data_IF_761264100773
#
_entry.id   IF_761264100773
#
_cell.length_a   1.000
_cell.length_b   1.000
_cell.length_c   1.000
_cell.angle_alpha   90.00
_cell.angle_beta   90.00
_cell.angle_gamma   90.00
#
_symmetry.space_group_name_H-M   'P 1'
#
loop_
_entity.id
_entity.type
_entity.pdbx_description
1 polymer ?
#
# COMPACT_ATOMS: atom_id res chain seq x y z
N UNK A 1 -6.05 47.55 18.63
CA UNK A 1 -5.72 45.93 19.57
C UNK A 1 -5.54 44.87 17.75
N UNK A 2 -4.89 44.51 17.39
CA UNK A 2 -4.91 42.92 16.95
C UNK A 2 -4.79 41.71 17.27
N UNK A 3 -5.54 41.06 18.07
CA UNK A 3 -5.70 39.85 18.68
C UNK A 3 -4.79 38.99 17.92
N UNK A 4 -3.67 38.57 18.19
CA UNK A 4 -3.00 37.50 17.34
C UNK A 4 -3.64 36.21 17.73
N UNK A 5 -4.67 35.75 17.01
CA UNK A 5 -5.05 34.26 17.08
C UNK A 5 -3.85 33.27 16.33
N UNK A 6 -2.90 32.59 17.65
CA UNK A 6 -2.12 31.45 17.68
C UNK A 6 -3.25 30.48 17.26
N UNK A 7 -3.27 30.01 15.71
CA UNK A 7 -3.58 29.34 14.86
C UNK A 7 -3.11 28.08 15.44
N UNK A 8 -4.03 27.42 17.00
CA UNK A 8 -3.68 25.85 17.08
C UNK A 8 -3.59 25.06 16.41
N UNK A 9 -2.53 24.16 16.30
CA UNK A 9 -2.15 23.35 14.87
C UNK A 9 -3.41 22.19 15.14
N UNK A 10 -4.35 22.03 14.30
CA UNK A 10 -5.38 21.37 14.12
C UNK A 10 -5.22 19.94 15.03
N UNK A 11 -6.11 18.97 15.41
CA UNK A 11 -5.43 17.66 16.03
C UNK A 11 -5.49 16.93 14.47
N UNK A 12 -4.15 15.76 14.58
CA UNK A 12 -4.11 14.91 13.52
C UNK A 12 -4.98 14.24 13.83
N UNK A 13 -5.64 13.94 12.00
CA UNK A 13 -6.33 12.58 11.51
C UNK A 13 -6.10 11.41 13.07
N UNK A 14 -7.45 11.01 12.82
CA UNK A 14 -7.73 9.70 13.73
C UNK A 14 -8.15 8.77 12.95
N UNK A 15 -7.23 7.83 13.07
CA UNK A 15 -7.95 6.26 12.73
C UNK A 15 -9.18 5.54 13.18
N UNK A 16 -9.84 5.59 12.05
CA UNK A 16 -10.79 4.70 12.37
C UNK A 16 -10.81 3.40 13.49
N UNK A 17 -11.74 3.06 13.66
CA UNK A 17 -11.63 1.50 14.41
C UNK A 17 -12.56 0.64 13.13
N UNK A 18 -12.77 0.95 12.53
CA UNK A 18 -12.79 0.01 11.36
C UNK A 18 -11.76 0.63 10.19
N UNK A 19 -10.90 1.27 10.07
CA UNK A 19 -9.98 1.38 9.32
C UNK A 19 -8.49 0.41 10.27
N UNK A 20 -8.48 0.91 11.02
CA UNK A 20 -7.81 -0.09 11.99
C UNK A 20 -7.85 -1.96 11.34
N UNK A 21 -9.13 -2.21 11.41
CA UNK A 21 -9.30 -3.67 11.38
C UNK A 21 -8.99 -4.01 9.61
N UNK A 22 -8.53 -2.63 8.96
CA UNK A 22 -8.15 -2.54 7.27
C UNK A 22 -7.41 -3.99 6.87
N UNK A 23 -5.86 -3.56 7.64
CA UNK A 23 -4.46 -4.98 7.41
C UNK A 23 -5.06 -6.43 7.58
N UNK A 24 -6.12 -6.87 8.26
CA UNK A 24 -6.55 -8.32 8.40
C UNK A 24 -7.67 -8.14 7.46
N UNK A 25 -8.17 -7.69 6.96
CA UNK A 25 -9.57 -8.20 6.16
C UNK A 25 -8.47 -8.19 4.61
N UNK A 26 -7.83 -7.28 4.65
CA UNK A 26 -6.73 -7.54 3.55
C UNK A 26 -5.99 -8.86 3.58
N UNK A 27 -5.70 -9.60 4.74
CA UNK A 27 -4.95 -10.79 4.64
C UNK A 27 -6.24 -11.90 4.02
N UNK A 28 -7.71 -11.66 4.86
CA UNK A 28 -8.03 -12.25 4.16
C UNK A 28 -8.64 -12.46 2.41
N UNK A 29 -8.80 -11.43 2.09
CA UNK A 29 -8.89 -11.04 0.89
C UNK A 29 -7.80 -12.02 -0.06
N UNK A 30 -6.37 -11.58 0.60
CA UNK A 30 -5.59 -12.73 -0.15
C UNK A 30 -5.67 -13.76 -0.56
N UNK A 31 -6.04 -14.64 0.91
CA UNK A 31 -5.82 -16.09 0.88
C UNK A 31 -7.55 -16.36 0.17
N UNK A 32 -8.51 -15.66 -0.27
CA UNK A 32 -9.40 -15.59 -1.13
C UNK A 32 -9.23 -15.72 -2.89
N UNK A 33 -8.76 -14.51 -2.75
CA UNK A 33 -7.62 -14.47 -4.15
C UNK A 33 -6.57 -15.52 -4.94
N UNK A 34 -5.92 -16.24 -3.83
CA UNK A 34 -5.55 -17.28 -3.87
C UNK A 34 -6.00 -18.59 -4.13
N UNK A 35 -6.72 -18.77 -3.03
CA UNK A 35 -8.12 -19.91 -3.41
C UNK A 35 -8.42 -19.48 -4.79
N UNK A 36 -9.26 -18.55 -5.40
CA UNK A 36 -9.97 -17.92 -6.38
C UNK A 36 -8.81 -18.89 -7.86
N UNK A 37 -7.95 -18.11 -7.73
CA UNK A 37 -7.03 -18.47 -8.91
C UNK A 37 -6.62 -19.71 -8.92
N UNK A 38 -6.56 -20.63 -7.99
CA UNK A 38 -6.34 -22.02 -7.74
C UNK A 38 -7.81 -22.69 -8.43
N UNK A 39 -8.92 -21.98 -8.20
CA UNK A 39 -9.88 -22.28 -8.52
C UNK A 39 -9.92 -22.74 -10.20
N UNK A 40 -9.45 -21.14 -10.64
CA UNK A 40 -10.00 -21.04 -11.91
C UNK A 40 -9.04 -21.55 -13.26
N UNK A 41 -7.66 -22.01 -13.04
CA UNK A 41 -6.24 -23.38 -12.99
C UNK A 41 -6.90 -23.86 -12.83
N UNK A 42 -7.51 -25.08 -11.84
CA UNK A 42 -8.55 -26.06 -12.37
C UNK A 42 -9.81 -26.20 -13.16
N UNK A 43 -10.33 -25.42 -13.13
CA UNK A 43 -11.53 -25.25 -14.56
C UNK A 43 -10.70 -24.59 -15.31
N UNK A 44 -9.64 -24.28 -15.69
CA UNK A 44 -9.30 -24.32 -17.21
C UNK A 44 -9.31 -25.73 -17.60
N UNK A 45 -8.04 -27.12 -16.69
CA UNK A 45 -7.54 -27.92 -16.68
C UNK A 45 -8.92 -28.99 -17.24
N UNK A 46 -9.73 -28.81 -16.64
CA UNK A 46 -11.44 -29.68 -16.79
C UNK A 46 -11.88 -29.16 -18.31
N UNK A 47 -11.87 -27.63 -18.12
CA UNK A 47 -11.90 -27.26 -19.66
C UNK A 47 -11.72 -27.73 -20.84
N UNK A 48 -10.18 -27.72 -20.47
CA UNK A 48 -9.29 -28.69 -21.73
C UNK A 48 -9.72 -29.90 -22.10
N UNK A 49 -9.92 -31.16 -21.11
CA UNK A 49 -10.03 -32.19 -21.38
C UNK A 49 -11.83 -32.33 -21.83
N UNK A 50 -12.47 -31.57 -21.31
CA UNK A 50 -13.95 -31.85 -21.88
C UNK A 50 -13.87 -31.79 -23.49
N UNK A 51 -12.97 -30.26 -24.13
CA UNK A 51 -12.76 -30.44 -25.28
C UNK A 51 -12.31 -31.43 -26.02
N UNK A 52 -10.99 -32.19 -25.62
CA UNK A 52 -10.64 -33.40 -25.78
C UNK A 52 -11.62 -34.56 -26.07
N UNK A 53 -12.32 -34.55 -25.02
CA UNK A 53 -13.62 -35.78 -24.70
C UNK A 53 -14.25 -35.23 -26.02
N UNK A 54 -14.95 -34.34 -26.39
CA UNK A 54 -15.81 -33.56 -27.59
C UNK A 54 -15.18 -33.80 -28.63
N UNK A 55 -13.55 -34.15 -28.51
CA UNK A 55 -12.84 -34.35 -30.16
C UNK A 55 -12.79 -36.07 -30.26
N UNK A 56 -12.99 -36.24 -29.33
CA UNK A 56 -12.55 -38.15 -29.02
C UNK A 56 -14.02 -38.83 -29.85
N UNK A 57 -14.11 -38.71 -31.16
CA UNK A 57 -15.43 -39.45 -31.94
C UNK A 57 -15.19 -40.27 -32.60
N UNK A 58 -14.38 -41.61 -31.99
CA UNK A 58 -14.05 -42.76 -32.81
C UNK A 58 -14.67 -43.88 -32.44
N UNK A 59 -15.31 -44.74 -32.75
CA UNK A 59 -16.02 -46.35 -32.27
C UNK A 59 -15.02 -46.70 -31.29
N UNK A 60 -13.83 -46.87 -31.61
CA UNK A 60 -12.46 -47.73 -31.30
C UNK A 60 -11.58 -46.90 -30.10
N UNK A 61 -12.21 -45.49 -30.09
CA UNK A 61 -11.64 -45.23 -28.85
C UNK A 61 -12.54 -44.58 -27.27
N UNK A 62 -13.46 -45.73 -26.98
CA UNK A 62 -14.33 -46.12 -25.73
C UNK A 62 -13.29 -45.91 -24.77
N UNK A 63 -12.01 -46.36 -24.53
CA UNK A 63 -11.46 -46.66 -23.47
C UNK A 63 -10.98 -45.05 -22.80
N UNK A 64 -10.20 -44.25 -23.91
CA UNK A 64 -9.88 -43.33 -23.46
C UNK A 64 -11.39 -41.92 -22.99
N UNK A 65 -12.28 -42.00 -24.03
CA UNK A 65 -13.46 -41.69 -23.54
C UNK A 65 -13.75 -41.64 -22.05
N UNK A 66 -13.88 -42.70 -21.69
CA UNK A 66 -14.01 -43.64 -20.28
C UNK A 66 -12.91 -42.77 -19.27
N UNK A 67 -11.57 -42.85 -19.40
CA UNK A 67 -10.46 -42.22 -18.62
C UNK A 67 -10.73 -40.29 -18.73
N UNK A 68 -11.07 -39.95 -20.13
CA UNK A 68 -11.17 -38.41 -20.00
C UNK A 68 -12.66 -38.34 -18.90
N UNK A 69 -13.43 -39.15 -18.96
CA UNK A 69 -14.56 -38.50 -18.14
C UNK A 69 -13.98 -38.62 -16.83
N UNK A 70 -13.43 -39.71 -16.09
CA UNK A 70 -13.36 -39.89 -14.72
C UNK A 70 -11.71 -38.99 -14.20
N UNK A 71 -10.98 -38.32 -15.11
CA UNK A 71 -10.26 -37.54 -14.89
C UNK A 71 -11.22 -35.79 -14.90
N UNK A 72 -12.33 -35.98 -15.62
CA UNK A 72 -12.98 -34.48 -15.77
C UNK A 72 -14.25 -34.79 -14.07
N UNK A 73 -14.26 -36.03 -13.53
CA UNK A 73 -15.31 -36.11 -12.46
C UNK A 73 -14.67 -35.76 -11.47
N UNK A 74 -13.38 -36.26 -11.51
CA UNK A 74 -12.36 -36.17 -10.32
C UNK A 74 -12.09 -34.63 -10.14
N UNK A 75 -12.02 -33.69 -11.20
CA UNK A 75 -11.60 -32.58 -10.88
C UNK A 75 -12.47 -31.38 -10.96
N UNK A 76 -14.04 -31.67 -11.20
CA UNK A 76 -15.01 -31.23 -10.65
C UNK A 76 -15.28 -31.44 -9.05
N UNK A 77 -15.04 -32.92 -8.40
CA UNK A 77 -14.85 -33.13 -7.30
C UNK A 77 -13.80 -32.32 -6.59
N UNK A 78 -12.99 -32.09 -7.14
CA UNK A 78 -11.65 -31.32 -6.44
C UNK A 78 -12.22 -29.61 -6.46
N UNK A 79 -12.87 -29.29 -7.67
CA UNK A 79 -13.45 -27.65 -7.43
C UNK A 79 -14.52 -27.51 -6.60
N UNK A 80 -15.79 -28.60 -6.54
CA UNK A 80 -16.40 -28.15 -5.62
C UNK A 80 -15.65 -28.53 -4.31
N UNK A 81 -15.24 -29.28 -3.97
CA UNK A 81 -14.00 -28.95 -2.69
C UNK A 81 -13.47 -27.65 -2.14
N UNK A 82 -12.48 -27.07 -3.13
CA UNK A 82 -12.18 -25.71 -3.20
C UNK A 82 -13.15 -24.41 -3.35
N UNK A 83 -14.23 -24.30 -4.00
CA UNK A 83 -15.40 -24.03 -3.64
C UNK A 83 -15.92 -23.50 -2.31
N UNK A 84 -16.09 -24.65 -1.65
CA UNK A 84 -16.62 -24.95 -0.06
C UNK A 84 -15.49 -24.35 1.04
N UNK A 85 -14.16 -24.43 0.31
CA UNK A 85 -13.07 -24.08 1.04
C UNK A 85 -13.16 -21.90 1.10
N UNK A 86 -13.69 -21.47 -0.12
CA UNK A 86 -14.15 -20.06 -0.12
C UNK A 86 -14.70 -19.88 1.15
N UNK A 87 -16.12 -20.44 1.41
CA UNK A 87 -16.89 -20.28 2.80
C UNK A 87 -16.07 -20.78 3.82
N UNK A 88 -15.80 -21.35 3.98
CA UNK A 88 -14.54 -22.13 5.23
C UNK A 88 -13.74 -20.58 5.53
N UNK A 89 -12.77 -19.75 4.84
CA UNK A 89 -11.73 -18.95 5.01
C UNK A 89 -12.60 -17.85 5.58
N UNK A 90 -13.77 -17.37 4.96
CA UNK A 90 -14.58 -16.26 5.59
C UNK A 90 -14.49 -16.87 7.32
N UNK A 91 -15.20 -17.94 7.34
CA UNK A 91 -15.75 -18.76 8.73
C UNK A 91 -15.20 -18.79 9.58
N UNK A 92 -13.55 -18.48 9.46
CA UNK A 92 -12.42 -19.13 10.67
C UNK A 92 -12.37 -17.77 11.34
N UNK A 93 -12.65 -16.65 10.45
CA UNK A 93 -12.49 -14.81 11.15
C UNK A 93 -13.89 -14.27 11.20
N UNK A 94 -14.77 -15.44 11.51
CA UNK A 94 -16.07 -15.61 12.67
C UNK A 94 -17.20 -14.24 11.08
N UNK A 95 -17.29 -14.24 9.85
CA UNK A 95 -17.75 -14.39 9.24
C UNK A 95 -18.95 -15.03 8.43
N UNK A 96 -19.99 -14.88 8.63
CA UNK A 96 -21.14 -15.87 8.00
C UNK A 96 -21.04 -16.10 6.71
N UNK A 97 -20.67 -15.76 5.47
CA UNK A 97 -20.95 -15.91 4.11
C UNK A 97 -19.37 -14.05 3.57
N UNK A 98 -19.02 -15.23 2.62
CA UNK A 98 -18.51 -14.31 1.75
C UNK A 98 -18.84 -12.66 1.31
N UNK A 99 -20.08 -12.30 1.43
CA UNK A 99 -20.85 -10.95 0.80
C UNK A 99 -20.88 -10.43 2.10
N UNK A 100 -21.37 -10.85 3.74
CA UNK A 100 -21.07 -10.33 4.70
C UNK A 100 -19.34 -9.40 5.17
N UNK A 101 -18.54 -10.62 4.77
CA UNK A 101 -16.54 -9.95 4.87
C UNK A 101 -16.93 -9.04 3.49
N UNK A 102 -17.50 -9.13 2.49
CA UNK A 102 -17.12 -8.17 1.42
C UNK A 102 -17.55 -6.82 1.81
N UNK A 103 -18.88 -6.93 2.40
CA UNK A 103 -19.46 -5.66 2.98
C UNK A 103 -18.31 -4.93 3.77
N UNK A 104 -17.89 -5.64 5.07
CA UNK A 104 -16.76 -5.13 6.24
C UNK A 104 -15.67 -4.82 5.25
N UNK A 105 -15.15 -5.41 4.42
CA UNK A 105 -13.76 -5.12 3.87
C UNK A 105 -14.05 -3.00 3.18
N UNK A 106 -14.69 -3.58 2.26
CA UNK A 106 -15.36 -2.89 1.64
C UNK A 106 -15.86 -0.76 2.14
N UNK A 107 -15.98 -1.45 3.70
CA UNK A 107 -16.09 -0.27 4.61
C UNK A 107 -15.02 0.38 5.17
N UNK A 108 -14.26 -0.90 5.52
CA UNK A 108 -12.95 -0.36 6.78
C UNK A 108 -12.00 -0.53 5.23
N UNK A 109 -11.78 -0.45 3.76
CA UNK A 109 -11.61 0.07 2.83
C UNK A 109 -11.16 1.54 2.44
N UNK A 110 -12.73 2.23 2.37
CA UNK A 110 -13.12 3.40 2.26
C UNK A 110 -12.54 4.26 3.28
N UNK A 111 -12.74 3.78 4.71
CA UNK A 111 -12.34 4.59 6.06
C UNK A 111 -10.84 4.85 6.11
N UNK A 112 -9.99 3.64 6.02
CA UNK A 112 -8.79 3.63 5.51
C UNK A 112 -8.33 4.70 4.69
N UNK A 113 -8.94 4.72 3.42
CA UNK A 113 -8.42 5.86 2.42
C UNK A 113 -8.63 6.89 2.78
N UNK A 114 -9.83 7.47 3.13
CA UNK A 114 -10.53 8.87 3.95
C UNK A 114 -9.07 9.14 4.61
N UNK A 115 -8.63 8.17 6.04
CA UNK A 115 -7.99 8.42 6.84
C UNK A 115 -6.79 8.46 6.62
N UNK A 116 -5.99 8.14 4.85
CA UNK A 116 -5.15 8.09 4.24
C UNK A 116 -4.65 9.70 3.49
N UNK A 117 -5.98 9.90 2.79
CA UNK A 117 -6.30 11.25 2.63
C UNK A 117 -5.82 12.48 3.62
N UNK A 118 -6.67 12.25 4.45
CA UNK A 118 -6.85 12.94 5.42
C UNK A 118 -5.33 13.52 5.88
N UNK A 119 -4.55 12.15 6.28
CA UNK A 119 -3.12 12.38 6.90
C UNK A 119 -2.20 12.62 6.16
N UNK A 120 -2.10 12.70 3.92
CA UNK A 120 -1.50 13.02 3.31
C UNK A 120 -1.79 14.78 3.36
N UNK A 121 -2.93 15.31 3.09
CA UNK A 121 -3.04 16.59 3.58
C UNK A 121 -2.66 17.29 4.59
N UNK A 122 -2.78 16.39 6.02
CA UNK A 122 -2.23 17.10 7.49
C UNK A 122 -0.59 17.27 7.07
N UNK A 123 0.02 16.34 6.63
CA UNK A 123 1.30 16.20 6.49
C UNK A 123 2.16 17.12 5.73
N UNK A 124 1.37 17.72 4.08
CA UNK A 124 1.41 18.50 3.71
C UNK A 124 1.82 19.52 3.90
N UNK A 125 0.22 20.33 4.65
CA UNK A 125 0.32 21.38 5.70
C UNK A 125 0.94 21.99 7.24
N UNK A 126 0.95 20.56 7.61
CA UNK A 126 1.78 20.76 9.28
C UNK A 126 2.89 19.97 9.31
N UNK A 127 3.00 18.92 8.07
CA UNK A 127 4.40 18.38 8.32
C UNK A 127 5.23 18.68 8.20
N UNK A 128 6.43 18.66 9.00
CA UNK A 128 7.74 19.62 8.86
C UNK A 128 8.19 19.25 7.53
N UNK A 129 7.92 20.57 6.94
CA UNK A 129 8.47 21.09 5.40
C UNK A 129 10.40 21.02 6.32
N UNK A 130 10.97 20.19 5.79
CA UNK A 130 12.29 20.12 6.45
C UNK A 130 12.72 21.44 5.81
N UNK A 131 12.68 22.41 6.84
CA UNK A 131 13.32 23.33 6.65
C UNK A 131 14.39 23.74 5.95
N UNK A 132 14.77 23.34 4.65
CA UNK A 132 15.74 23.04 4.14
C UNK A 132 17.28 23.09 5.33
N UNK A 133 17.46 22.52 5.38
CA UNK A 133 18.93 22.19 6.88
C UNK A 133 19.85 23.05 6.09
N UNK A 134 19.78 22.72 4.51
CA UNK A 134 21.07 23.46 4.12
C UNK A 134 20.85 24.69 4.04
N UNK A 135 19.80 25.55 4.03
CA UNK A 135 19.12 27.40 4.22
C UNK A 135 20.04 27.37 5.66
N UNK A 136 20.07 27.39 6.60
CA UNK A 136 20.28 27.58 7.64
C UNK A 136 22.07 27.40 7.79
N UNK A 137 22.44 26.10 7.24
CA UNK A 137 24.06 25.66 7.47
C UNK A 137 24.71 26.76 6.32
N UNK A 138 23.42 27.12 5.02
CA UNK A 138 24.49 28.25 4.39
C UNK A 138 24.45 29.40 4.41
N UNK A 139 23.81 29.78 5.44
CA UNK A 139 23.26 31.47 5.72
C UNK A 139 24.38 30.96 7.39
N UNK A 140 24.88 30.11 7.78
CA UNK A 140 25.92 30.19 9.02
C UNK A 140 27.23 30.41 7.85
N UNK A 141 27.67 29.48 6.69
CA UNK A 141 28.51 29.81 5.92
C UNK A 141 28.57 31.22 5.47
N UNK A 142 27.59 31.79 4.84
CA UNK A 142 27.64 32.93 4.63
C UNK A 142 28.05 34.17 5.78
N UNK A 143 27.62 34.08 6.97
CA UNK A 143 27.97 34.65 7.84
C UNK A 143 29.37 34.62 8.39
N UNK A 144 29.74 33.47 8.23
CA UNK A 144 31.59 33.04 8.54
C UNK A 144 32.49 33.63 7.44
N UNK A 145 32.13 33.34 6.41
CA UNK A 145 32.96 34.57 5.41
C UNK A 145 32.69 35.70 5.04
N UNK A 146 31.48 36.20 5.53
CA UNK A 146 31.43 37.92 5.80
C UNK A 146 32.27 38.42 7.19
N UNK A 147 32.41 37.76 8.12
CA UNK A 147 33.31 38.13 9.34
C UNK A 147 34.81 38.03 8.38
N UNK A 148 35.00 37.01 8.22
CA UNK A 148 36.75 36.61 7.86
C UNK A 148 37.30 38.34 6.54
N UNK A 149 36.46 38.57 6.00
CA UNK A 149 36.70 39.54 5.19
C UNK A 149 36.49 40.45 5.41
N UNK A 150 35.61 40.58 6.46
CA UNK A 150 35.55 42.30 7.54
C UNK A 150 37.43 41.96 8.41
N UNK A 151 37.38 41.35 8.98
CA UNK A 151 38.28 40.92 10.33
C UNK A 151 39.81 41.07 8.87
N UNK A 152 40.21 40.76 7.53
CA UNK A 152 41.21 40.61 6.82
C UNK A 152 41.04 42.24 6.45
N UNK A 153 39.34 42.95 6.08
CA UNK A 153 40.17 44.30 5.57
C UNK A 153 40.53 45.17 6.67
N UNK A 154 40.08 44.90 8.51
CA UNK A 154 40.57 45.55 9.41
C UNK A 154 42.36 45.80 9.26
N UNK A 155 42.40 43.87 9.36
CA UNK A 155 44.10 44.03 9.31
C UNK A 155 45.05 44.10 8.42
N UNK A 156 44.42 44.46 7.14
CA UNK A 156 45.03 45.07 6.23
C UNK A 156 45.26 46.95 6.55
N UNK A 157 44.09 47.56 6.83
CA UNK A 157 44.03 48.88 7.38
C UNK A 157 45.27 48.81 8.53
N UNK A 158 45.28 48.14 9.51
CA UNK A 158 46.29 48.17 10.45
C UNK A 158 47.65 48.49 9.80
N UNK A 159 47.95 47.11 8.92
CA UNK A 159 49.32 47.05 8.37
C UNK A 159 49.39 48.31 7.50
N UNK A 160 48.59 49.23 7.28
CA UNK A 160 48.80 50.39 6.05
C UNK A 160 49.36 51.44 7.44
N UNK A 161 48.62 51.93 8.18
CA UNK A 161 48.76 52.97 9.35
C UNK A 161 49.70 52.57 9.86
N UNK A 162 50.50 52.05 10.12
CA UNK A 162 52.03 51.02 10.43
C UNK A 162 52.89 51.65 9.53
N UNK A 163 53.02 51.99 8.32
CA UNK A 163 54.01 52.15 7.13
C UNK A 163 54.16 53.51 7.06
N UNK A 164 53.05 54.57 7.56
CA UNK A 164 52.82 56.15 7.04
C UNK A 164 53.67 56.97 8.36
N UNK A 165 53.93 56.08 9.49
CA UNK A 165 55.02 57.10 10.24
C UNK A 165 56.62 56.30 10.57
N UNK A 166 57.22 56.92 9.15
CA UNK A 166 58.86 57.28 9.39
C UNK A 166 58.84 58.58 8.43
#
# INVERSE_FOLDING_TARGET
METGQTAERPPQPQLSILASKYPRLKEIEGRLKDQNKAIFGREKERDMLKKELSECTGIFKGGRRKELQQEIDRLDFQISNMKKRLSSIVREYNFDSVQAFNKELNAAKRENQDYEAAYAEYEKTYGEKVVDTRSVRERIRQKEQIVKDREAGRAHQARQKDKGAR
#
